data_IF_346314175512
#
_entry.id   IF_346314175512
#
_cell.length_a   1.000
_cell.length_b   1.000
_cell.length_c   1.000
_cell.angle_alpha   90.00
_cell.angle_beta   90.00
_cell.angle_gamma   90.00
#
_symmetry.space_group_name_H-M   'P 1'
#
loop_
_entity.id
_entity.type
_entity.pdbx_description
1 polymer ?
#
# COMPACT_ATOMS: atom_id res chain seq x y z
N UNK A 1 -6.06 22.80 -10.62
CA UNK A 1 -5.30 23.00 -9.16
C UNK A 1 -6.52 23.60 -8.53
N UNK A 2 -6.54 23.02 -7.07
CA UNK A 2 -7.23 23.56 -6.11
C UNK A 2 -6.24 24.24 -4.75
N UNK A 3 -5.87 25.42 -4.44
CA UNK A 3 -6.10 26.02 -2.98
C UNK A 3 -6.42 25.81 -2.09
N UNK A 4 -6.16 25.22 -0.91
CA UNK A 4 -6.73 24.79 0.20
C UNK A 4 -6.80 25.89 1.41
N UNK A 5 -5.17 26.63 1.26
CA UNK A 5 -5.17 27.10 2.34
C UNK A 5 -5.99 28.58 1.87
N UNK A 6 -6.27 29.14 0.55
CA UNK A 6 -6.71 30.60 -0.40
C UNK A 6 -8.06 30.45 -0.48
N UNK A 7 -8.45 29.00 -0.61
CA UNK A 7 -9.87 28.80 -1.59
C UNK A 7 -9.76 29.10 -3.06
N UNK A 8 -8.75 29.28 -3.84
CA UNK A 8 -8.50 29.50 -5.13
C UNK A 8 -8.52 28.45 -5.96
N UNK A 9 -9.08 28.72 -7.03
CA UNK A 9 -9.36 27.51 -7.87
C UNK A 9 -8.65 27.90 -9.25
N UNK A 10 -7.91 27.32 -9.54
CA UNK A 10 -7.22 27.42 -10.88
C UNK A 10 -7.56 26.28 -12.09
N UNK A 11 -7.70 26.82 -13.16
CA UNK A 11 -8.05 26.04 -14.43
C UNK A 11 -6.62 25.60 -15.43
N UNK A 12 -5.46 25.50 -14.73
CA UNK A 12 -4.75 24.46 -15.15
C UNK A 12 -3.94 24.03 -13.83
N UNK A 13 -2.92 23.20 -14.54
CA UNK A 13 -1.93 22.47 -13.30
C UNK A 13 -0.90 23.38 -12.79
N UNK A 14 -0.91 24.16 -11.65
CA UNK A 14 0.32 24.36 -11.23
C UNK A 14 1.76 23.66 -10.88
N UNK A 15 2.71 24.07 -10.58
CA UNK A 15 3.67 23.46 -10.18
C UNK A 15 4.08 23.37 -9.26
N UNK A 16 4.19 22.30 -8.45
CA UNK A 16 3.99 22.40 -6.95
C UNK A 16 5.77 22.31 -6.90
N UNK A 17 6.03 23.08 -5.76
CA UNK A 17 7.66 22.94 -5.07
C UNK A 17 7.65 21.81 -4.14
N UNK A 18 8.40 20.63 -4.16
CA UNK A 18 7.99 19.70 -3.39
C UNK A 18 9.09 20.26 -1.83
N UNK A 19 8.37 19.38 -0.86
CA UNK A 19 8.74 20.19 1.02
C UNK A 19 10.27 19.80 0.62
N UNK A 20 10.81 20.35 1.17
CA UNK A 20 12.43 20.45 1.98
C UNK A 20 12.48 20.75 3.23
N UNK A 21 13.52 19.82 3.48
CA UNK A 21 14.21 20.04 5.00
C UNK A 21 14.89 21.27 5.13
N UNK A 22 14.90 22.23 5.26
CA UNK A 22 15.71 23.42 5.32
C UNK A 22 15.67 24.46 5.79
N UNK A 23 16.14 25.88 6.43
CA UNK A 23 16.25 26.35 7.73
C UNK A 23 15.98 26.26 9.25
N UNK A 24 14.95 26.71 9.48
CA UNK A 24 14.30 26.55 10.50
C UNK A 24 13.82 25.21 11.24
N UNK A 25 13.09 24.75 10.07
CA UNK A 25 12.69 23.08 9.64
C UNK A 25 13.64 22.50 10.57
N UNK A 26 14.90 22.68 9.55
CA UNK A 26 15.91 21.83 9.76
C UNK A 26 16.51 21.55 11.45
N UNK A 27 17.09 23.04 11.56
CA UNK A 27 17.23 23.25 13.01
C UNK A 27 16.61 22.65 13.67
N UNK A 28 15.34 22.88 13.92
CA UNK A 28 13.88 22.55 14.63
C UNK A 28 13.88 20.64 14.72
N UNK A 29 14.26 19.85 13.66
CA UNK A 29 14.56 18.33 13.76
C UNK A 29 15.46 18.18 13.72
N UNK A 30 16.59 19.12 13.70
CA UNK A 30 18.27 18.39 14.84
C UNK A 30 17.84 18.46 16.12
N UNK A 31 17.51 19.69 17.06
CA UNK A 31 17.22 19.63 18.13
C UNK A 31 16.16 18.56 18.49
N UNK A 32 15.02 17.99 18.08
CA UNK A 32 14.30 16.76 18.26
C UNK A 32 14.86 15.99 18.23
N UNK A 33 16.14 15.65 17.34
CA UNK A 33 16.89 14.28 17.04
C UNK A 33 18.02 14.02 18.49
N UNK A 34 18.10 15.65 19.07
CA UNK A 34 19.38 15.33 20.40
C UNK A 34 18.19 14.97 21.33
N UNK A 35 17.29 15.44 21.66
CA UNK A 35 16.33 14.86 22.44
C UNK A 35 16.18 13.70 22.52
N UNK A 36 15.68 13.17 21.10
CA UNK A 36 15.64 11.60 20.88
C UNK A 36 16.85 10.97 21.32
N UNK A 37 17.74 11.10 21.08
CA UNK A 37 19.19 10.64 21.04
C UNK A 37 18.88 10.45 22.66
N UNK A 38 19.25 11.32 23.54
CA UNK A 38 19.23 11.60 24.93
C UNK A 38 17.94 10.71 25.58
N UNK A 39 17.28 10.62 25.17
CA UNK A 39 16.05 9.18 25.95
C UNK A 39 17.02 7.74 25.74
N UNK A 40 17.53 7.56 24.98
CA UNK A 40 17.86 6.02 25.43
C UNK A 40 18.79 6.03 26.80
N UNK A 41 18.39 4.59 26.73
CA UNK A 41 18.71 4.22 28.23
C UNK A 41 19.29 2.75 28.22
N UNK A 42 20.00 2.68 29.37
CA UNK A 42 20.33 1.25 29.24
C UNK A 42 19.68 0.29 30.69
N UNK A 43 18.98 -0.76 30.39
CA UNK A 43 18.51 -1.08 31.45
C UNK A 43 19.15 -2.05 32.49
N UNK A 44 19.08 -2.33 33.95
CA UNK A 44 19.69 -3.15 34.71
C UNK A 44 20.32 -4.17 34.17
N UNK A 45 19.82 -4.75 33.19
CA UNK A 45 20.62 -6.32 32.81
C UNK A 45 21.21 -6.03 31.56
N UNK A 46 21.72 -4.81 31.14
CA UNK A 46 22.52 -4.49 30.03
C UNK A 46 21.98 -4.55 28.66
N UNK A 47 20.66 -4.20 28.66
CA UNK A 47 20.10 -3.61 27.03
C UNK A 47 19.48 -2.54 27.05
N UNK A 48 20.21 -1.93 25.59
CA UNK A 48 20.03 -0.72 25.28
C UNK A 48 18.64 -0.65 24.98
N UNK A 49 17.56 -0.25 25.39
CA UNK A 49 16.66 0.72 25.10
C UNK A 49 16.71 1.97 24.42
N UNK A 50 16.20 2.04 22.97
CA UNK A 50 16.39 3.00 22.35
C UNK A 50 14.94 4.02 22.92
N UNK A 51 15.15 5.50 22.57
CA UNK A 51 14.29 6.27 22.93
C UNK A 51 13.24 6.51 22.14
N UNK A 52 12.18 7.20 21.85
CA UNK A 52 11.16 7.30 21.44
C UNK A 52 11.66 7.40 19.82
N UNK A 53 11.03 6.85 18.74
CA UNK A 53 11.24 6.79 17.59
C UNK A 53 9.65 7.02 16.58
N UNK A 54 9.81 7.78 15.66
CA UNK A 54 8.92 8.04 14.50
C UNK A 54 9.21 7.35 13.41
N UNK A 55 8.27 5.98 13.35
CA UNK A 55 7.59 5.51 11.44
C UNK A 55 6.71 5.98 11.32
N UNK A 56 7.11 6.55 9.84
CA UNK A 56 6.39 7.21 8.98
C UNK A 56 5.28 5.90 8.51
N UNK A 57 4.31 6.13 7.95
CA UNK A 57 3.55 5.79 6.84
C UNK A 57 3.99 5.85 5.43
N UNK A 58 4.97 4.87 4.65
CA UNK A 58 5.74 5.32 3.37
C UNK A 58 5.27 3.85 2.34
N UNK A 59 5.26 4.39 1.09
CA UNK A 59 5.24 3.45 0.41
C UNK A 59 6.68 3.33 -0.63
N UNK A 60 6.78 2.20 -1.48
CA UNK A 60 8.31 2.75 -2.30
C UNK A 60 8.87 4.02 -2.54
N UNK A 61 8.07 4.89 -3.34
CA UNK A 61 8.31 5.97 -3.13
C UNK A 61 8.83 7.14 -2.53
N UNK A 62 7.69 7.32 -1.30
CA UNK A 62 7.87 8.06 -0.47
C UNK A 62 8.79 7.94 0.90
N UNK A 63 9.11 6.46 0.78
CA UNK A 63 10.38 6.57 2.27
C UNK A 63 11.36 7.05 2.18
N UNK A 64 12.43 7.51 0.76
CA UNK A 64 13.49 8.27 0.81
C UNK A 64 12.82 9.53 1.53
N UNK A 65 12.09 10.06 1.47
CA UNK A 65 11.34 11.44 1.57
C UNK A 65 11.36 11.61 3.49
N UNK A 66 10.25 10.29 4.06
CA UNK A 66 10.10 9.73 5.03
C UNK A 66 11.18 10.32 5.96
N UNK A 67 12.72 9.47 5.36
CA UNK A 67 13.60 9.54 6.22
C UNK A 67 14.66 11.09 6.01
N UNK A 68 14.22 11.66 5.06
CA UNK A 68 14.97 12.84 5.07
C UNK A 68 13.91 13.33 6.12
N UNK A 69 12.97 13.60 6.34
CA UNK A 69 12.21 13.87 7.75
C UNK A 69 12.22 13.29 9.12
N UNK A 70 13.68 12.28 8.75
CA UNK A 70 13.68 12.31 10.33
C UNK A 70 13.10 10.38 10.76
N UNK A 71 12.18 10.02 10.24
CA UNK A 71 11.45 8.49 10.25
C UNK A 71 12.48 7.54 10.83
N UNK A 72 12.25 6.93 11.66
CA UNK A 72 13.80 5.92 12.13
C UNK A 72 12.99 4.54 11.39
N UNK A 73 11.92 4.17 10.24
CA UNK A 73 11.48 3.12 9.62
C UNK A 73 10.25 3.50 9.00
N UNK A 74 9.41 2.48 8.46
CA UNK A 74 8.55 2.66 7.73
C UNK A 74 7.20 1.89 9.08
N UNK A 75 6.29 2.46 9.43
CA UNK A 75 5.35 2.10 10.80
C UNK A 75 4.28 1.16 10.13
N UNK A 76 4.05 1.34 8.62
CA UNK A 76 2.63 0.87 7.66
C UNK A 76 3.16 1.17 5.93
N UNK A 77 3.31 0.23 5.63
CA UNK A 77 3.54 -0.17 4.28
C UNK A 77 2.36 -0.50 3.72
N UNK A 78 1.22 0.19 2.82
CA UNK A 78 -0.16 -0.39 2.54
C UNK A 78 0.38 -1.22 1.24
N UNK A 79 0.23 -2.13 1.46
CA UNK A 79 0.36 -3.56 -0.32
C UNK A 79 -0.34 -2.89 -1.01
N UNK A 80 -1.74 -2.75 -1.03
CA UNK A 80 -3.08 -2.48 -1.70
C UNK A 80 -2.26 -1.26 -2.88
N UNK A 81 -1.55 -0.27 -2.23
CA UNK A 81 -1.71 0.54 -3.10
C UNK A 81 -0.86 0.09 -4.64
N UNK A 82 -0.32 -1.19 -4.07
CA UNK A 82 0.71 -1.46 -5.15
C UNK A 82 -0.49 -2.00 -6.46
N UNK A 83 -0.98 -2.50 -6.20
CA UNK A 83 -1.56 -3.01 -7.28
C UNK A 83 -2.64 -2.65 -8.18
N UNK A 84 -2.57 -0.68 -7.84
CA UNK A 84 -3.63 0.34 -9.12
C UNK A 84 -3.16 0.48 -9.87
N UNK A 85 -1.85 0.03 -10.20
CA UNK A 85 -1.15 0.51 -11.52
C UNK A 85 -1.00 -0.58 -12.47
N UNK A 86 -0.90 -0.41 -13.82
CA UNK A 86 -0.84 -1.58 -15.00
C UNK A 86 0.65 -1.81 -14.65
N UNK A 87 0.79 -3.40 -15.05
CA UNK A 87 0.10 -4.45 -14.89
C UNK A 87 -1.12 -5.51 -14.18
N UNK A 88 -0.43 -5.27 -13.38
CA UNK A 88 -0.84 -5.64 -11.27
C UNK A 88 -2.42 -5.58 -11.61
N UNK A 89 -2.88 -4.27 -11.53
CA UNK A 89 -4.46 -4.33 -11.48
C UNK A 89 -5.08 -4.95 -12.33
N UNK A 90 -4.75 -5.35 -13.94
CA UNK A 90 -5.94 -5.68 -14.41
C UNK A 90 -5.10 -7.74 -14.56
N UNK A 91 -4.06 -8.64 -14.17
CA UNK A 91 -3.68 -9.66 -13.11
C UNK A 91 -4.89 -9.86 -11.97
N UNK A 92 -4.78 -8.54 -10.82
CA UNK A 92 -5.29 -8.74 -9.78
C UNK A 92 -7.10 -8.40 -9.83
N UNK A 93 -7.41 -8.25 -10.88
CA UNK A 93 -8.72 -8.20 -11.26
C UNK A 93 -8.96 -9.00 -11.76
N UNK A 94 -8.12 -9.98 -12.79
CA UNK A 94 -9.02 -11.61 -12.95
C UNK A 94 -8.96 -12.20 -11.59
N UNK A 95 -7.88 -12.37 -11.16
CA UNK A 95 -7.93 -12.82 -9.84
C UNK A 95 -9.57 -12.87 -9.19
N UNK A 96 -9.54 -11.56 -8.74
CA UNK A 96 -10.84 -11.33 -8.12
C UNK A 96 -12.22 -12.03 -8.53
N UNK A 97 -12.28 -12.35 -9.82
CA UNK A 97 -13.63 -12.45 -10.54
C UNK A 97 -13.21 -14.34 -10.81
N UNK A 98 -12.11 -14.80 -10.55
CA UNK A 98 -12.03 -16.44 -10.75
C UNK A 98 -12.73 -17.08 -9.95
N UNK A 99 -13.44 -17.83 -10.66
CA UNK A 99 -14.07 -18.65 -10.00
C UNK A 99 -13.02 -20.23 -9.32
N UNK A 100 -12.24 -20.76 -9.69
CA UNK A 100 -11.70 -21.38 -9.19
C UNK A 100 -10.02 -20.95 -8.40
N UNK A 101 -9.78 -21.98 -7.55
CA UNK A 101 -8.39 -22.16 -7.05
C UNK A 101 -7.31 -21.57 -7.96
N UNK A 102 -7.29 -22.83 -8.95
CA UNK A 102 -6.20 -22.84 -10.04
C UNK A 102 -6.52 -21.69 -10.63
N UNK A 103 -7.38 -20.76 -11.41
CA UNK A 103 -6.97 -19.40 -11.84
C UNK A 103 -6.75 -18.37 -11.08
N UNK A 104 -6.98 -18.48 -9.60
CA UNK A 104 -6.56 -17.78 -9.01
C UNK A 104 -5.20 -17.47 -9.09
N UNK A 105 -4.63 -18.72 -8.75
CA UNK A 105 -2.88 -19.14 -8.56
C UNK A 105 -2.07 -18.56 -9.45
N UNK A 106 -3.02 -18.91 -10.70
CA UNK A 106 -2.27 -18.86 -12.03
C UNK A 106 -1.94 -16.86 -12.38
N UNK A 107 -3.31 -16.26 -12.02
CA UNK A 107 -3.48 -14.96 -12.07
C UNK A 107 -2.23 -14.32 -10.87
N UNK A 108 -1.95 -14.88 -9.54
CA UNK A 108 -1.36 -14.49 -8.73
C UNK A 108 0.09 -14.95 -8.89
N UNK A 109 0.43 -15.79 -9.84
CA UNK A 109 1.87 -15.75 -10.09
C UNK A 109 2.27 -15.14 -11.06
N UNK A 110 1.49 -14.75 -12.29
CA UNK A 110 1.62 -13.37 -12.69
C UNK A 110 2.15 -12.31 -12.02
N UNK A 111 1.41 -11.95 -10.78
CA UNK A 111 1.75 -10.42 -9.86
C UNK A 111 3.02 -10.88 -9.47
N UNK A 112 3.07 -11.89 -8.48
CA UNK A 112 4.52 -12.02 -7.98
C UNK A 112 6.17 -11.88 -8.42
N UNK A 113 6.49 -11.44 -9.27
CA UNK A 113 7.21 -10.71 -9.54
C UNK A 113 7.79 -9.45 -9.51
N UNK A 114 6.09 -9.29 -9.84
CA UNK A 114 6.26 -7.95 -9.74
C UNK A 114 5.95 -7.01 -8.67
N UNK A 115 5.36 -7.65 -7.85
CA UNK A 115 5.43 -7.39 -6.24
C UNK A 115 6.28 -7.74 -5.53
N UNK A 116 7.39 -8.81 -5.69
CA UNK A 116 9.14 -8.87 -5.10
C UNK A 116 9.46 -7.89 -5.84
N UNK A 117 9.58 -7.09 -6.85
CA UNK A 117 10.49 -5.99 -7.67
C UNK A 117 9.63 -4.88 -6.28
N UNK A 118 8.66 -4.44 -6.00
CA UNK A 118 7.94 -3.34 -5.17
C UNK A 118 8.45 -3.35 -3.79
N UNK A 119 8.63 -4.73 -3.50
CA UNK A 119 9.14 -5.09 -1.55
C UNK A 119 10.77 -4.71 -1.84
N UNK A 120 11.50 -5.37 -3.19
CA UNK A 120 13.34 -5.16 -2.75
C UNK A 120 13.52 -3.89 -3.08
N UNK A 121 12.43 -2.72 -3.70
CA UNK A 121 12.71 -1.26 -3.77
C UNK A 121 12.41 -0.79 -2.33
N UNK A 122 11.76 -0.98 -1.72
CA UNK A 122 11.46 -0.66 -0.32
C UNK A 122 12.70 -1.51 0.39
N UNK A 123 13.04 -2.52 0.53
CA UNK A 123 13.61 -3.42 1.38
C UNK A 123 15.16 -2.37 1.42
N UNK A 124 15.65 -2.50 0.22
CA UNK A 124 16.82 -1.67 -0.45
C UNK A 124 16.81 -0.27 -0.08
N UNK A 125 15.94 0.41 -0.04
CA UNK A 125 15.93 1.29 0.41
C UNK A 125 15.81 1.70 2.03
N UNK A 126 15.53 0.82 2.62
CA UNK A 126 15.04 0.96 3.91
C UNK A 126 16.89 0.88 4.87
N UNK A 127 17.50 -0.17 4.25
CA UNK A 127 18.97 0.09 4.71
C UNK A 127 19.29 -0.74 6.05
N UNK A 128 17.88 -1.79 5.97
CA UNK A 128 18.21 -2.75 7.55
C UNK A 128 17.01 -1.71 8.98
N UNK A 129 16.65 -0.79 8.40
CA UNK A 129 15.57 -0.63 9.19
C UNK A 129 14.31 -1.22 9.15
N UNK A 130 13.76 -0.72 10.07
CA UNK A 130 12.68 -1.60 10.27
C UNK A 130 10.93 -0.71 9.20
N UNK A 131 10.72 -2.07 8.66
CA UNK A 131 9.48 -2.10 7.72
C UNK A 131 8.56 -2.76 8.32
N UNK A 132 6.83 -2.25 8.75
CA UNK A 132 5.69 -3.27 9.30
C UNK A 132 4.85 -3.08 7.51
N UNK A 133 4.96 -4.13 7.48
CA UNK A 133 4.10 -4.36 5.72
C UNK A 133 2.64 -4.86 6.31
N UNK A 134 1.74 -4.38 5.73
CA UNK A 134 0.54 -4.87 5.95
C UNK A 134 -0.28 -5.42 4.88
N UNK A 135 -0.33 -7.18 4.84
CA UNK A 135 -0.95 -7.55 3.98
C UNK A 135 -2.11 -7.07 3.18
N UNK A 136 -2.77 -7.69 2.12
CA UNK A 136 -3.84 -7.34 1.85
C UNK A 136 -4.89 -6.98 2.52
N UNK A 137 -5.35 -5.87 2.73
CA UNK A 137 -6.15 -5.05 3.79
C UNK A 137 -7.86 -5.24 3.32
N UNK A 138 -7.96 -4.12 2.07
CA UNK A 138 -9.27 -3.96 1.28
C UNK A 138 -9.94 -4.80 1.22
N UNK A 139 -11.52 -4.62 0.97
CA UNK A 139 -12.58 -5.47 0.33
C UNK A 139 -12.01 -5.44 -1.60
N UNK A 140 -12.52 -6.87 -2.04
CA UNK A 140 -12.14 -6.82 -2.91
C UNK A 140 -13.04 -6.45 -3.80
N UNK A 141 -14.05 -5.86 -3.59
CA UNK A 141 -14.91 -4.60 -4.78
C UNK A 141 -13.96 -3.42 -4.77
N UNK A 142 -13.43 -2.76 -4.12
CA UNK A 142 -12.51 -1.95 -4.37
C UNK A 142 -11.78 -1.83 -5.65
N UNK A 143 -11.46 -2.81 -5.97
CA UNK A 143 -10.42 -3.46 -7.21
C UNK A 143 -11.38 -3.77 -8.13
N UNK A 144 -12.37 -3.76 -8.08
CA UNK A 144 -13.59 -4.21 -9.04
C UNK A 144 -14.87 -2.94 -9.37
N UNK A 145 -14.55 -1.66 -9.98
CA UNK A 145 -14.65 -0.96 -10.19
C UNK A 145 -16.16 -1.18 -11.60
N UNK A 146 -17.26 -1.00 -10.50
CA UNK A 146 -18.65 -1.84 -11.23
C UNK A 146 -19.92 -0.75 -10.88
N UNK A 147 -19.85 0.24 -10.60
CA UNK A 147 -20.79 0.77 -9.82
C UNK A 147 -21.90 1.46 -10.63
N UNK A 148 -21.36 1.71 -11.94
CA UNK A 148 -22.15 1.92 -13.20
C UNK A 148 -22.23 1.34 -14.21
N UNK A 149 -23.36 1.18 -15.09
CA UNK A 149 -23.62 0.08 -16.50
C UNK A 149 -22.19 0.35 -16.94
N UNK A 150 -21.84 1.95 -17.15
CA UNK A 150 -20.34 2.22 -18.32
C UNK A 150 -19.21 1.66 -17.88
N UNK A 151 -19.08 1.54 -16.63
CA UNK A 151 -17.69 0.83 -15.57
C UNK A 151 -17.62 -0.68 -15.87
N UNK A 152 -18.84 -1.04 -15.46
CA UNK A 152 -19.12 -2.55 -15.57
C UNK A 152 -19.11 -2.93 -17.35
N UNK A 153 -19.41 -2.30 -18.18
CA UNK A 153 -19.28 -2.58 -19.33
C UNK A 153 -17.64 -2.28 -20.43
N UNK A 154 -17.18 -1.43 -19.41
CA UNK A 154 -15.50 -1.00 -19.81
C UNK A 154 -14.67 -2.49 -19.41
N UNK A 155 -14.70 -2.16 -17.68
CA UNK A 155 -14.38 -3.36 -17.24
C UNK A 155 -13.95 -4.95 -18.12
N UNK A 156 -15.13 -5.31 -18.21
CA UNK A 156 -15.32 -6.69 -18.94
C UNK A 156 -15.04 -6.68 -19.90
N UNK A 157 -15.14 -5.79 -20.78
CA UNK A 157 -14.38 -5.07 -22.24
C UNK A 157 -12.72 -5.64 -21.60
N UNK A 158 -12.27 -5.17 -20.88
CA UNK A 158 -11.05 -5.18 -20.68
C UNK A 158 -10.26 -6.83 -20.33
N UNK A 159 -11.53 -7.26 -18.98
CA UNK A 159 -10.81 -8.39 -18.96
C UNK A 159 -11.71 -9.92 -19.92
N UNK A 160 -11.90 -9.51 -20.85
CA UNK A 160 -12.82 -10.17 -21.83
C UNK A 160 -13.60 -10.96 -21.54
N UNK A 161 -14.56 -10.56 -20.99
CA UNK A 161 -16.02 -11.25 -19.94
C UNK A 161 -16.78 -10.46 -20.33
N UNK A 162 -18.01 -11.67 -20.10
CA UNK A 162 -19.46 -11.12 -20.20
C UNK A 162 -19.84 -9.85 -18.85
N UNK A 163 -20.58 -8.56 -19.63
CA UNK A 163 -20.80 -7.79 -18.83
C UNK A 163 -21.90 -7.90 -17.34
N UNK A 164 -22.90 -9.38 -17.71
CA UNK A 164 -23.62 -9.92 -16.77
C UNK A 164 -22.87 -10.36 -15.29
N UNK A 165 -21.67 -10.89 -16.17
CA UNK A 165 -20.41 -11.58 -15.15
C UNK A 165 -20.25 -10.91 -14.09
N UNK A 166 -19.76 -9.33 -14.69
CA UNK A 166 -19.09 -8.35 -13.44
C UNK A 166 -19.83 -8.06 -12.85
N UNK A 167 -21.28 -7.60 -13.24
CA UNK A 167 -22.36 -6.71 -12.59
C UNK A 167 -22.63 -8.15 -11.28
N UNK A 168 -22.45 -9.26 -11.71
CA UNK A 168 -22.81 -10.07 -10.70
C UNK A 168 -21.67 -10.40 -9.83
N UNK A 169 -20.53 -10.16 -10.04
CA UNK A 169 -19.53 -10.55 -9.33
C UNK A 169 -18.84 -9.10 -8.61
N UNK A 170 -19.33 -8.24 -8.92
CA UNK A 170 -19.64 -6.88 -7.92
C UNK A 170 -21.03 -6.88 -7.01
N UNK A 171 -22.24 -7.56 -7.28
CA UNK A 171 -22.89 -7.32 -6.14
C UNK A 171 -22.68 -8.44 -4.90
N UNK A 172 -21.80 -9.63 -5.66
CA UNK A 172 -21.69 -10.63 -4.64
C UNK A 172 -20.62 -10.29 -3.68
N UNK A 173 -19.63 -9.54 -4.37
CA UNK A 173 -18.44 -8.64 -3.56
C UNK A 173 -18.89 -7.54 -2.75
N UNK A 174 -19.58 -6.97 -3.18
CA UNK A 174 -20.09 -5.44 -2.43
C UNK A 174 -20.64 -6.02 -0.67
N UNK A 175 -20.29 -5.01 0.31
CA UNK A 175 -20.37 -4.76 1.56
C UNK A 175 -21.44 -4.13 2.31
N UNK A 176 -22.61 -4.39 2.72
CA UNK A 176 -22.69 -3.33 3.56
C UNK A 176 -21.84 -2.51 4.79
N UNK A 177 -21.34 -2.81 5.11
CA UNK A 177 -20.22 -2.54 6.12
C UNK A 177 -18.79 -2.43 5.64
N UNK A 178 -18.24 -2.18 4.52
CA UNK A 178 -16.39 -2.56 4.56
C UNK A 178 -15.74 -2.63 5.35
N UNK A 179 -15.80 -1.86 6.88
CA UNK A 179 -15.07 -2.35 8.00
C UNK A 179 -15.28 -3.35 8.32
N UNK A 180 -16.38 -4.08 8.74
CA UNK A 180 -16.65 -5.52 8.89
C UNK A 180 -16.59 -6.68 7.98
N UNK A 181 -16.70 -6.21 6.45
CA UNK A 181 -16.84 -6.78 5.76
C UNK A 181 -15.66 -8.13 5.13
N UNK A 182 -15.44 -8.52 4.15
CA UNK A 182 -14.10 -10.12 3.90
C UNK A 182 -13.81 -8.90 3.22
N UNK A 183 -12.40 -8.92 4.39
CA UNK A 183 -11.46 -8.09 4.21
C UNK A 183 -10.11 -9.05 5.09
N UNK A 184 -8.66 -8.01 4.90
CA UNK A 184 -8.21 -8.53 5.93
C UNK A 184 -7.78 -10.05 6.25
N UNK A 185 -7.68 -10.19 7.38
CA UNK A 185 -7.54 -11.59 7.96
C UNK A 185 -8.52 -12.39 7.29
N UNK A 186 -9.89 -12.52 7.41
CA UNK A 186 -10.88 -12.88 6.82
C UNK A 186 -10.67 -12.96 5.65
N UNK A 187 -10.16 -12.39 4.74
CA UNK A 187 -10.11 -12.68 3.65
C UNK A 187 -9.24 -14.05 3.23
N UNK A 188 -7.62 -13.61 4.21
CA UNK A 188 -6.92 -14.38 4.00
C UNK A 188 -7.49 -15.92 4.32
N UNK A 189 -7.81 -15.92 5.21
CA UNK A 189 -8.25 -17.57 5.84
C UNK A 189 -9.40 -18.21 4.25
N UNK A 190 -9.68 -17.03 3.50
CA UNK A 190 -11.06 -17.82 2.79
C UNK A 190 -10.10 -18.14 1.23
N UNK A 191 -8.88 -17.31 1.01
CA UNK A 191 -8.20 -16.94 0.25
C UNK A 191 -6.65 -17.30 0.02
N UNK A 192 -6.17 -18.46 0.68
CA UNK A 192 -4.84 -18.67 1.20
C UNK A 192 -3.92 -18.15 0.97
N UNK A 193 -3.79 -18.59 -0.97
CA UNK A 193 -3.20 -18.53 -2.32
C UNK A 193 -2.85 -16.82 -2.45
N UNK A 194 -3.48 -15.94 -1.45
CA UNK A 194 -3.13 -13.97 -1.87
C UNK A 194 -2.03 -14.01 -0.68
N UNK A 195 -2.38 -14.68 0.35
CA UNK A 195 -1.05 -14.01 1.64
C UNK A 195 0.19 -15.30 1.25
N UNK A 196 -0.25 -16.30 0.93
CA UNK A 196 1.11 -17.06 0.38
C UNK A 196 2.15 -16.67 -0.35
N UNK A 197 1.17 -15.82 -2.16
CA UNK A 197 1.96 -15.18 -2.98
C UNK A 197 2.76 -13.80 -2.08
N UNK A 198 1.89 -13.15 -1.03
CA UNK A 198 2.86 -11.82 -0.59
C UNK A 198 3.68 -12.25 -0.09
N UNK A 199 3.50 -13.73 1.37
CA UNK A 199 4.59 -13.46 2.06
C UNK A 199 5.67 -14.09 1.14
N UNK A 200 5.54 -14.92 0.31
CA UNK A 200 6.64 -15.18 -0.77
C UNK A 200 7.10 -13.79 -1.69
N UNK A 201 6.20 -13.03 -1.52
CA UNK A 201 6.84 -11.99 -2.68
C UNK A 201 7.69 -10.91 -1.73
N UNK A 202 7.44 -11.08 -0.33
CA UNK A 202 8.22 -10.23 0.60
C UNK A 202 9.67 -11.26 1.12
N UNK A 203 9.42 -12.24 1.61
CA UNK A 203 10.50 -13.12 2.05
C UNK A 203 11.63 -13.39 0.34
N UNK A 204 11.40 -13.37 -0.39
CA UNK A 204 12.30 -13.77 -1.66
C UNK A 204 12.56 -12.24 -2.62
N UNK A 205 12.39 -11.06 -1.79
CA UNK A 205 12.95 -9.99 -2.16
C UNK A 205 14.18 -9.51 -1.99
#
# INVERSE_FOLDING_TARGET
>A
SIDGSTGNVYGEVIAVTPAAVSGDLETFLGWADEVRAASCRTTPSGKTVKGFEVLANAEQNEAPQAFRFGAAGIGLCRTEHMFFEEPKLTSFQKMIISDSTEERKANLAAILPLQQKDFYGIIKTMEGRAVTIRLLDPPLNEFVQAETPDLAKALAKKLGVKVDFIEKKYSELNEHNPMLGHRGCRLGNTYPEITEMQARAILEA
#
